data_IF_781667613758
#
_entry.id   IF_781667613758
#
_cell.length_a   1.000
_cell.length_b   1.000
_cell.length_c   1.000
_cell.angle_alpha   90.00
_cell.angle_beta   90.00
_cell.angle_gamma   90.00
#
_symmetry.space_group_name_H-M   'P 1'
#
loop_
_entity.id
_entity.type
_entity.pdbx_description
1 polymer ?
#
# COMPACT_ATOMS: atom_id res chain seq x y z
N UNK A 1 45.32 39.16 -4.50
CA UNK A 1 44.91 38.12 -4.07
C UNK A 1 43.25 37.39 -4.05
N UNK A 2 42.17 38.88 -3.66
CA UNK A 2 40.89 38.26 -3.43
C UNK A 2 40.28 37.54 -4.70
N UNK A 3 40.82 37.06 -5.32
CA UNK A 3 39.62 36.57 -6.81
C UNK A 3 40.02 34.98 -6.76
N UNK A 4 40.74 34.63 -5.94
CA UNK A 4 41.03 33.00 -6.42
C UNK A 4 40.13 32.49 -5.59
N UNK A 5 39.37 32.98 -4.44
CA UNK A 5 38.73 32.12 -3.44
C UNK A 5 37.18 32.34 -3.62
N UNK A 6 36.60 32.75 -4.60
CA UNK A 6 35.16 32.70 -5.04
C UNK A 6 34.88 31.92 -6.30
N UNK A 7 35.85 31.67 -7.22
CA UNK A 7 36.15 30.61 -8.53
C UNK A 7 37.00 29.33 -7.42
N UNK A 8 37.17 29.49 -6.48
CA UNK A 8 37.61 27.75 -5.80
C UNK A 8 36.32 27.39 -4.78
N UNK A 9 35.92 28.41 -4.34
CA UNK A 9 34.43 28.07 -3.90
C UNK A 9 33.15 27.55 -4.51
N UNK A 10 32.94 28.22 -6.06
CA UNK A 10 32.11 27.76 -7.21
C UNK A 10 32.58 26.25 -7.67
N UNK A 11 34.23 26.06 -7.40
CA UNK A 11 34.56 24.55 -8.43
C UNK A 11 34.20 23.78 -6.98
N UNK A 12 34.38 23.84 -5.68
CA UNK A 12 33.83 23.22 -4.56
C UNK A 12 33.01 22.58 -4.33
N UNK A 13 31.61 23.71 -4.47
CA UNK A 13 30.27 23.50 -4.92
C UNK A 13 29.31 22.54 -6.11
N UNK A 14 30.79 22.67 -6.91
CA UNK A 14 30.35 22.10 -8.43
C UNK A 14 31.08 20.14 -8.07
N UNK A 15 32.03 20.36 -7.29
CA UNK A 15 33.15 19.40 -7.24
C UNK A 15 31.84 18.02 -5.96
N UNK A 16 31.01 18.65 -5.37
CA UNK A 16 30.60 17.61 -4.54
C UNK A 16 28.99 17.30 -4.97
N UNK A 17 28.39 17.42 -6.50
CA UNK A 17 27.53 17.31 -6.95
C UNK A 17 27.47 16.16 -8.31
N UNK A 18 28.71 15.22 -8.07
CA UNK A 18 28.30 13.82 -8.73
C UNK A 18 26.95 13.44 -8.68
N UNK A 19 26.05 13.26 -9.89
CA UNK A 19 24.65 12.50 -8.89
C UNK A 19 24.91 11.59 -8.61
N UNK A 20 24.40 11.18 -6.58
CA UNK A 20 24.62 9.97 -6.28
C UNK A 20 23.22 8.92 -7.18
N UNK A 21 23.91 7.72 -7.14
CA UNK A 21 23.14 7.05 -8.69
C UNK A 21 21.76 6.79 -7.47
N UNK A 22 21.62 6.66 -6.31
CA UNK A 22 20.69 6.70 -5.35
C UNK A 22 19.80 7.74 -5.12
N UNK A 23 18.59 7.55 -5.18
CA UNK A 23 17.22 9.11 -4.91
C UNK A 23 16.43 7.96 -3.55
N UNK A 24 16.15 9.28 -3.03
CA UNK A 24 14.92 8.64 -1.95
C UNK A 24 13.48 9.21 -2.71
N UNK A 25 12.40 8.47 -2.75
CA UNK A 25 11.09 8.92 -3.12
C UNK A 25 10.14 8.53 -1.83
N UNK A 26 9.36 9.11 -1.77
CA UNK A 26 8.15 8.76 -0.60
C UNK A 26 6.99 8.05 -1.06
N UNK A 27 6.92 6.45 -0.61
CA UNK A 27 5.85 5.94 -0.51
C UNK A 27 4.20 6.45 -1.27
N UNK A 28 3.82 7.66 -0.97
CA UNK A 28 2.93 8.30 -0.99
C UNK A 28 2.82 8.69 -2.22
N UNK A 29 3.95 9.58 -2.74
CA UNK A 29 4.40 10.01 -4.71
C UNK A 29 4.16 8.47 -5.14
N UNK A 30 5.04 7.30 -4.87
CA UNK A 30 5.32 5.99 -5.33
C UNK A 30 4.05 5.17 -5.68
N UNK A 31 2.92 5.28 -4.95
CA UNK A 31 1.60 4.61 -4.83
C UNK A 31 0.52 5.25 -4.91
N UNK A 32 0.63 6.27 -5.80
CA UNK A 32 -0.15 7.72 -5.90
C UNK A 32 -0.41 7.19 -7.78
N UNK A 33 -1.99 6.92 -7.62
CA UNK A 33 -3.52 6.92 -8.74
C UNK A 33 -3.09 7.41 -10.17
N UNK A 34 -2.47 6.77 -11.22
CA UNK A 34 -2.85 8.33 -12.04
C UNK A 34 -2.09 7.72 -13.31
N UNK A 35 -2.31 8.25 -14.43
CA UNK A 35 -1.73 7.81 -16.12
C UNK A 35 -0.56 8.96 -15.44
N UNK A 36 0.98 8.25 -16.50
CA UNK A 36 1.83 8.55 -15.82
C UNK A 36 2.78 9.04 -17.77
N UNK A 37 3.93 9.70 -17.98
CA UNK A 37 4.47 9.54 -19.16
C UNK A 37 5.65 9.25 -18.96
N UNK A 38 6.68 8.45 -19.14
CA UNK A 38 7.67 7.86 -19.21
C UNK A 38 8.85 8.95 -19.27
N UNK A 39 8.68 10.17 -20.05
CA UNK A 39 9.38 11.38 -20.23
C UNK A 39 8.94 12.14 -18.80
N UNK A 40 7.91 12.10 -18.23
CA UNK A 40 7.74 12.95 -17.03
C UNK A 40 8.13 12.03 -15.56
N UNK A 41 8.39 10.58 -15.83
CA UNK A 41 8.71 10.01 -14.93
C UNK A 41 10.41 10.22 -14.49
N UNK A 42 11.35 10.41 -15.93
CA UNK A 42 12.29 10.37 -15.84
C UNK A 42 13.14 11.50 -15.45
N UNK A 43 12.29 13.11 -15.83
CA UNK A 43 12.24 14.22 -15.58
C UNK A 43 12.47 14.36 -13.90
N UNK A 44 10.92 13.78 -13.40
CA UNK A 44 10.92 13.51 -11.99
C UNK A 44 12.17 13.17 -11.06
N UNK A 45 12.11 11.74 -11.55
CA UNK A 45 13.74 10.95 -10.95
C UNK A 45 14.83 11.69 -10.90
N UNK A 46 15.26 12.51 -11.89
CA UNK A 46 15.97 13.34 -12.25
C UNK A 46 16.52 14.56 -11.66
N UNK A 47 15.43 15.32 -11.49
CA UNK A 47 14.33 16.16 -10.57
C UNK A 47 14.67 15.74 -9.08
N UNK A 48 14.58 15.11 -8.06
CA UNK A 48 14.62 14.35 -7.57
C UNK A 48 16.25 14.35 -6.61
N UNK A 49 16.99 14.11 -7.53
CA UNK A 49 18.50 14.05 -7.55
C UNK A 49 18.83 15.82 -7.49
N UNK A 50 18.50 16.17 -8.38
CA UNK A 50 19.30 17.84 -8.23
C UNK A 50 18.10 18.55 -6.75
N UNK A 51 17.17 18.02 -6.00
CA UNK A 51 16.34 18.30 -5.21
C UNK A 51 16.91 18.83 -4.41
N UNK A 52 16.89 20.50 -3.96
CA UNK A 52 17.00 21.31 -2.87
C UNK A 52 16.30 21.83 -2.31
N UNK A 53 16.20 22.09 -1.31
CA UNK A 53 15.47 23.27 -0.13
C UNK A 53 16.01 24.80 -1.00
N UNK A 54 14.94 25.76 -1.43
CA UNK A 54 15.17 27.09 -1.66
C UNK A 54 14.76 27.85 -0.27
N UNK A 55 15.19 28.48 0.02
CA UNK A 55 14.85 29.19 1.12
C UNK A 55 13.94 30.52 0.69
N UNK A 56 14.78 31.12 -0.12
CA UNK A 56 13.46 32.00 -0.76
C UNK A 56 12.73 32.18 -1.25
N UNK A 57 12.37 31.20 -2.14
CA UNK A 57 10.94 30.54 -2.61
C UNK A 57 10.58 29.69 -1.50
N UNK A 58 10.75 29.43 -0.23
CA UNK A 58 9.86 28.47 0.60
C UNK A 58 9.73 27.14 0.59
N UNK A 59 10.37 26.50 -0.45
CA UNK A 59 10.12 25.20 -1.40
C UNK A 59 11.14 24.72 -2.15
N UNK A 60 11.09 23.23 -2.29
CA UNK A 60 11.70 22.65 -2.70
C UNK A 60 12.10 22.83 -4.34
N UNK A 61 13.32 23.05 -4.86
CA UNK A 61 13.31 23.13 -6.71
C UNK A 61 14.86 22.36 -7.13
N UNK A 62 14.19 22.29 -8.28
CA UNK A 62 15.52 21.49 -8.97
C UNK A 62 15.64 22.06 -10.26
N UNK A 63 17.24 22.06 -10.34
CA UNK A 63 17.71 22.72 -11.65
C UNK A 63 18.73 21.90 -12.35
N UNK A 64 18.33 21.31 -13.09
CA UNK A 64 18.48 20.51 -14.07
C UNK A 64 19.30 20.39 -15.51
N UNK A 65 20.13 20.44 -16.40
CA UNK A 65 20.96 21.33 -16.79
C UNK A 65 20.31 19.99 -18.31
N UNK A 66 19.46 19.99 -19.19
CA UNK A 66 19.36 19.57 -19.93
C UNK A 66 20.28 18.08 -20.80
N UNK A 67 21.63 18.38 -20.87
CA UNK A 67 22.44 18.07 -21.66
C UNK A 67 22.22 16.51 -20.76
N UNK A 68 22.77 16.76 -18.92
CA UNK A 68 23.12 15.68 -18.32
C UNK A 68 21.80 14.88 -18.62
N UNK A 69 20.55 15.06 -18.49
CA UNK A 69 19.25 14.18 -18.43
C UNK A 69 19.35 13.32 -20.26
N UNK A 70 20.57 14.15 -21.08
CA UNK A 70 20.64 13.80 -22.09
C UNK A 70 21.15 11.96 -22.35
N UNK A 71 22.31 12.70 -21.07
CA UNK A 71 23.43 11.67 -21.10
C UNK A 71 22.79 10.39 -20.90
N UNK A 72 22.18 10.85 -19.30
CA UNK A 72 21.56 9.34 -18.75
C UNK A 72 20.55 8.96 -19.46
N UNK A 73 19.86 9.34 -20.47
CA UNK A 73 18.80 8.41 -21.02
C UNK A 73 19.67 7.83 -22.32
N UNK A 74 20.84 8.37 -22.33
CA UNK A 74 21.66 7.88 -24.03
C UNK A 74 21.14 8.35 -25.35
N UNK A 75 20.32 9.50 -24.96
CA UNK A 75 19.92 10.11 -26.45
C UNK A 75 21.57 10.91 -27.27
N UNK A 76 21.29 10.27 -28.11
CA UNK A 76 22.55 11.02 -29.24
C UNK A 76 22.23 12.44 -30.17
N UNK A 77 20.97 13.05 -29.72
CA UNK A 77 20.68 14.16 -30.67
C UNK A 77 20.04 15.25 -29.54
N UNK A 78 20.62 16.25 -29.14
CA UNK A 78 20.25 17.11 -28.40
C UNK A 78 19.12 18.16 -29.10
N UNK A 79 19.10 18.25 -30.47
CA UNK A 79 18.02 18.99 -30.91
C UNK A 79 16.82 18.31 -30.97
N UNK A 80 16.22 16.90 -30.59
CA UNK A 80 15.09 16.17 -30.35
C UNK A 80 14.82 16.68 -28.28
N UNK A 81 16.02 17.00 -27.89
CA UNK A 81 15.75 16.75 -26.52
C UNK A 81 14.50 18.31 -26.26
N UNK A 82 14.97 18.96 -26.20
CA UNK A 82 14.01 20.52 -26.30
C UNK A 82 12.35 20.06 -26.09
N UNK A 83 12.37 19.60 -27.53
CA UNK A 83 10.89 19.19 -27.59
C UNK A 83 10.27 18.11 -26.81
N UNK A 84 11.04 16.96 -26.79
CA UNK A 84 10.78 16.30 -25.59
C UNK A 84 10.74 16.22 -24.11
N UNK A 85 11.21 17.34 -23.65
CA UNK A 85 10.93 17.89 -22.63
C UNK A 85 9.87 18.72 -22.28
N UNK A 86 9.90 19.69 -23.23
CA UNK A 86 8.55 20.27 -23.67
C UNK A 86 7.47 19.48 -23.42
N UNK A 87 7.46 18.24 -24.41
CA UNK A 87 6.07 17.83 -23.93
C UNK A 87 5.33 16.79 -22.68
N UNK A 88 6.66 16.48 -22.27
CA UNK A 88 6.37 16.06 -20.84
C UNK A 88 6.41 16.86 -19.99
N UNK A 89 6.87 18.28 -20.35
CA UNK A 89 6.36 19.11 -19.00
C UNK A 89 5.38 19.94 -19.53
N UNK A 90 4.73 20.47 -20.37
CA UNK A 90 3.42 21.31 -20.56
C UNK A 90 2.08 20.65 -20.57
N UNK A 91 1.09 20.87 -20.05
CA UNK A 91 -0.19 19.85 -20.37
C UNK A 91 -0.86 20.12 -21.24
N UNK A 92 -1.36 18.94 -21.76
CA UNK A 92 -2.25 18.41 -22.83
C UNK A 92 -3.33 19.04 -22.84
N UNK A 93 -3.64 19.90 -23.62
CA UNK A 93 -5.44 20.57 -23.20
C UNK A 93 -6.52 19.54 -23.93
N UNK A 94 -6.03 18.34 -25.11
CA UNK A 94 -6.96 17.42 -25.33
C UNK A 94 -6.83 16.33 -24.23
N UNK A 95 -5.84 16.01 -22.96
CA UNK A 95 -5.94 15.07 -22.00
C UNK A 95 -5.98 13.66 -22.58
N UNK A 96 -5.29 13.84 -23.71
CA UNK A 96 -4.79 12.71 -24.48
C UNK A 96 -3.18 12.26 -23.72
N UNK A 97 -2.18 13.17 -23.60
CA UNK A 97 -1.26 12.55 -22.64
C UNK A 97 -0.99 13.37 -21.55
N UNK A 98 -0.17 12.76 -20.47
CA UNK A 98 -0.19 13.39 -19.51
C UNK A 98 1.15 13.95 -19.36
N UNK A 99 1.37 15.22 -18.81
CA UNK A 99 2.51 16.02 -18.31
C UNK A 99 2.94 15.79 -17.36
N UNK A 100 4.41 16.52 -17.04
CA UNK A 100 4.76 16.57 -15.42
C UNK A 100 4.13 17.28 -14.33
N UNK A 101 2.85 18.27 -14.80
CA UNK A 101 2.67 19.61 -14.10
C UNK A 101 1.02 18.50 -13.89
N UNK A 102 0.51 17.21 -14.24
CA UNK A 102 -0.74 16.45 -14.29
C UNK A 102 -0.73 15.84 -12.78
N UNK A 103 0.58 15.50 -12.19
CA UNK A 103 0.84 14.86 -11.34
C UNK A 103 0.06 15.28 -9.73
N UNK A 104 -1.36 14.83 -9.63
CA UNK A 104 -1.85 15.27 -8.56
C UNK A 104 -1.91 13.96 -7.30
N UNK A 105 -1.89 14.09 -6.38
CA UNK A 105 -1.94 13.53 -4.73
C UNK A 105 -3.36 14.13 -4.03
N UNK A 106 -4.80 13.04 -4.07
CA UNK A 106 -5.55 13.23 -3.42
C UNK A 106 -5.26 12.14 -2.11
N UNK A 107 -5.59 12.97 -1.34
CA UNK A 107 -5.87 12.33 0.33
C UNK A 107 -7.06 12.52 0.63
N UNK A 108 -7.71 11.41 1.18
CA UNK A 108 -9.47 12.28 2.18
C UNK A 108 -9.65 11.18 2.82
N UNK A 109 -10.02 12.08 3.94
CA UNK A 109 -10.71 11.01 5.18
C UNK A 109 -12.01 10.80 4.95
N UNK A 110 -13.07 9.83 4.88
CA UNK A 110 -14.18 9.75 5.51
C UNK A 110 -14.33 10.03 7.03
N UNK A 111 -13.64 9.21 7.84
CA UNK A 111 -13.55 10.02 9.57
C UNK A 111 -14.04 11.21 9.46
N UNK A 112 -12.73 11.76 8.81
CA UNK A 112 -12.77 13.20 9.15
C UNK A 112 -13.67 13.79 8.51
N UNK A 113 -14.13 13.67 7.37
CA UNK A 113 -14.89 14.52 6.24
C UNK A 113 -13.72 15.52 5.98
N UNK A 114 -12.44 15.05 5.58
CA UNK A 114 -11.58 16.02 5.26
C UNK A 114 -10.95 15.50 3.87
N UNK A 115 -10.69 16.75 2.59
CA UNK A 115 -9.86 16.35 1.65
C UNK A 115 -8.86 17.08 1.13
N UNK A 116 -7.79 16.39 0.94
CA UNK A 116 -6.81 17.37 0.36
C UNK A 116 -6.07 16.85 -0.70
N UNK A 117 -6.23 17.98 -1.78
CA UNK A 117 -5.47 17.58 -3.05
C UNK A 117 -4.55 18.05 -3.65
N UNK A 118 -3.66 17.68 -3.67
CA UNK A 118 -1.59 18.53 -3.83
C UNK A 118 -1.34 18.26 -5.33
N UNK A 119 -1.46 19.30 -6.01
CA UNK A 119 -0.19 19.24 -7.15
C UNK A 119 1.13 18.67 -6.76
N UNK A 120 1.95 17.90 -7.66
CA UNK A 120 3.17 17.75 -7.10
C UNK A 120 3.99 18.44 -7.02
N UNK A 121 3.82 19.05 -8.63
CA UNK A 121 4.88 20.09 -9.40
C UNK A 121 3.80 21.72 -9.28
N UNK A 122 4.32 22.76 -8.77
CA UNK A 122 3.69 23.77 -8.73
C UNK A 122 4.46 24.31 -10.34
N UNK A 123 5.42 24.44 -10.77
CA UNK A 123 6.00 25.29 -11.94
C UNK A 123 7.17 24.72 -12.45
N UNK A 124 6.91 24.74 -13.48
CA UNK A 124 8.34 24.04 -14.25
C UNK A 124 8.33 25.06 -15.70
N UNK A 125 10.11 25.45 -15.54
CA UNK A 125 10.52 26.98 -16.71
C UNK A 125 11.37 25.83 -17.23
N UNK A 126 11.70 26.12 -18.34
CA UNK A 126 13.03 26.11 -19.32
C UNK A 126 13.40 27.35 -19.94
N UNK A 127 15.07 27.60 -20.11
CA UNK A 127 15.17 28.88 -19.74
C UNK A 127 17.15 28.33 -20.33
N UNK A 128 17.44 28.43 -21.63
CA UNK A 128 19.24 28.14 -22.13
C UNK A 128 19.30 27.05 -21.99
N UNK A 129 18.90 25.84 -21.84
CA UNK A 129 19.27 24.54 -21.59
C UNK A 129 19.02 24.04 -20.00
N UNK A 130 18.58 24.93 -19.41
CA UNK A 130 18.11 24.11 -18.09
C UNK A 130 16.79 24.37 -17.80
N UNK A 131 16.07 23.21 -17.45
CA UNK A 131 15.08 22.78 -16.75
C UNK A 131 15.17 23.49 -15.09
N UNK A 132 14.38 23.81 -14.94
CA UNK A 132 13.72 24.47 -13.24
C UNK A 132 12.38 23.77 -13.08
N UNK A 133 12.21 23.44 -11.65
CA UNK A 133 10.76 22.45 -11.22
C UNK A 133 10.98 23.13 -10.11
N UNK A 134 10.21 23.68 -9.80
CA UNK A 134 9.51 24.32 -8.14
C UNK A 134 8.37 23.00 -7.75
N UNK A 135 8.64 22.67 -7.03
CA UNK A 135 7.54 21.21 -6.41
C UNK A 135 6.16 22.31 -4.98
N UNK A 136 5.77 21.69 -4.96
CA UNK A 136 4.59 21.84 -4.08
C UNK A 136 5.04 22.38 -2.64
N UNK A 137 4.76 23.59 -2.05
CA UNK A 137 6.14 23.43 -0.57
C UNK A 137 4.90 22.92 0.30
N UNK A 138 3.81 22.42 0.13
CA UNK A 138 3.37 21.22 1.04
C UNK A 138 3.53 20.03 0.91
N UNK A 139 4.52 19.64 0.21
CA UNK A 139 5.25 18.60 -0.09
C UNK A 139 6.66 18.18 0.38
N UNK A 140 7.06 19.31 0.97
CA UNK A 140 8.53 19.20 1.32
C UNK A 140 9.01 18.52 1.78
N UNK A 141 8.08 17.67 2.70
CA UNK A 141 8.99 16.70 3.96
C UNK A 141 8.73 15.37 3.30
N UNK A 142 7.71 14.89 2.43
CA UNK A 142 7.65 13.89 1.11
C UNK A 142 8.61 14.09 0.03
N UNK A 143 9.14 14.72 0.15
CA UNK A 143 10.56 15.20 -0.85
C UNK A 143 11.88 15.36 -0.12
N UNK A 144 12.36 16.21 0.29
CA UNK A 144 13.35 15.58 0.73
C UNK A 144 14.16 15.46 2.83
N UNK A 145 12.90 15.76 3.51
CA UNK A 145 13.30 15.66 4.61
C UNK A 145 12.55 14.17 4.86
N UNK A 146 12.94 13.43 4.05
CA UNK A 146 11.90 12.00 4.39
C UNK A 146 12.37 11.31 5.39
N UNK A 147 12.08 10.92 6.48
CA UNK A 147 12.49 10.00 7.91
C UNK A 147 12.10 9.09 7.88
N UNK A 148 10.73 8.34 7.31
CA UNK A 148 10.32 7.46 7.18
C UNK A 148 9.29 6.82 5.75
N UNK A 149 8.87 6.09 5.58
CA UNK A 149 7.77 5.63 4.32
C UNK A 149 8.63 6.19 3.23
N UNK A 150 9.31 5.99 2.65
CA UNK A 150 10.26 5.80 1.27
C UNK A 150 10.77 4.67 0.71
N UNK A 151 11.33 4.90 -0.05
CA UNK A 151 11.86 3.68 -1.45
C UNK A 151 13.24 4.92 -1.62
N UNK A 152 14.14 3.61 -1.57
CA UNK A 152 15.76 4.26 -2.32
C UNK A 152 16.03 3.40 -3.76
N UNK A 153 15.53 4.22 -4.54
CA UNK A 153 15.98 3.78 -6.15
C UNK A 153 16.99 4.35 -6.64
N UNK A 154 17.11 3.63 -7.53
CA UNK A 154 18.58 3.87 -8.03
C UNK A 154 18.07 4.06 -9.93
N UNK A 155 18.85 5.19 -9.99
CA UNK A 155 18.64 6.25 -10.76
C UNK A 155 18.73 6.07 -12.47
N UNK A 156 20.06 5.30 -12.54
CA UNK A 156 20.39 4.40 -13.72
C UNK A 156 19.78 3.34 -13.93
N UNK A 157 19.08 2.49 -13.26
CA UNK A 157 17.89 1.28 -13.11
C UNK A 157 16.56 2.04 -13.68
N UNK A 158 16.39 3.02 -12.85
CA UNK A 158 15.27 3.64 -13.52
C UNK A 158 15.61 4.21 -14.90
N UNK A 159 16.03 5.04 -15.41
CA UNK A 159 16.22 5.30 -16.76
C UNK A 159 16.66 4.43 -17.84
N UNK A 160 16.77 3.15 -17.64
CA UNK A 160 16.78 2.31 -18.49
C UNK A 160 15.68 1.69 -19.06
N UNK A 161 14.35 2.05 -18.47
CA UNK A 161 13.20 1.56 -18.73
C UNK A 161 12.67 2.30 -20.25
N UNK A 162 12.52 1.66 -20.95
CA UNK A 162 11.63 1.99 -22.44
C UNK A 162 10.21 2.16 -22.32
N UNK A 163 9.35 1.29 -21.25
CA UNK A 163 7.89 1.63 -20.92
C UNK A 163 7.80 2.35 -19.89
N UNK A 164 6.82 2.88 -20.08
CA UNK A 164 5.84 3.44 -18.53
C UNK A 164 5.34 2.64 -17.75
N UNK A 165 4.84 1.43 -18.11
CA UNK A 165 4.38 0.73 -16.87
C UNK A 165 5.46 0.08 -16.10
N UNK A 166 7.02 -0.23 -17.51
CA UNK A 166 7.70 -1.34 -16.33
C UNK A 166 8.00 -0.30 -14.96
N UNK A 167 8.46 0.95 -15.97
CA UNK A 167 9.40 1.61 -14.86
C UNK A 167 7.80 1.96 -13.68
N UNK A 168 6.97 2.47 -13.54
CA UNK A 168 5.96 2.14 -12.66
C UNK A 168 5.59 1.16 -11.60
N UNK A 169 5.52 -0.07 -12.32
CA UNK A 169 5.38 -1.48 -11.55
C UNK A 169 6.97 -1.40 -10.88
N UNK A 170 8.21 -1.08 -10.93
CA UNK A 170 9.14 -1.28 -10.38
C UNK A 170 9.41 -0.40 -9.33
N UNK A 171 9.13 1.07 -9.59
CA UNK A 171 9.12 1.35 -8.13
C UNK A 171 7.87 1.10 -6.84
N UNK A 172 6.25 0.63 -7.73
CA UNK A 172 5.60 -0.13 -6.82
C UNK A 172 5.92 -1.47 -6.24
N UNK A 173 6.71 -1.83 -6.72
CA UNK A 173 7.14 -3.33 -6.24
C UNK A 173 8.54 -3.33 -5.73
N UNK A 174 8.98 -2.34 -5.58
CA UNK A 174 10.47 -1.90 -4.81
C UNK A 174 10.15 -1.13 -3.53
N UNK A 175 9.05 -0.35 -3.80
CA UNK A 175 8.51 0.50 -2.26
C UNK A 175 7.87 -0.82 -1.53
N UNK A 176 7.45 -1.79 -2.48
CA UNK A 176 6.70 -2.91 -1.37
C UNK A 176 7.75 -3.76 -1.22
N UNK A 177 8.43 -4.01 -1.28
CA UNK A 177 9.77 -4.95 -1.13
C UNK A 177 10.48 -4.34 0.09
N UNK A 178 10.94 -2.63 0.22
CA UNK A 178 11.86 -1.90 1.25
C UNK A 178 10.33 -1.56 2.56
N UNK A 179 8.73 -1.84 1.96
CA UNK A 179 8.48 -1.63 3.36
C UNK A 179 8.18 -2.72 4.13
N UNK A 180 7.73 -4.20 3.13
CA UNK A 180 7.93 -5.06 3.87
C UNK A 180 9.26 -5.76 4.60
N UNK A 181 10.13 -5.35 4.07
CA UNK A 181 11.45 -6.01 5.20
C UNK A 181 11.89 -4.40 5.52
N UNK A 182 11.73 -3.44 6.17
CA UNK A 182 11.37 -2.49 7.26
C UNK A 182 10.95 -2.97 8.36
N UNK A 183 9.34 -3.83 7.78
CA UNK A 183 8.43 -3.90 9.37
C UNK A 183 8.77 -5.74 9.64
N UNK A 184 8.85 -6.29 8.47
CA UNK A 184 9.62 -7.99 8.88
C UNK A 184 10.91 -7.82 10.02
N UNK A 185 10.81 -8.74 10.83
CA UNK A 185 12.11 -8.90 11.83
C UNK A 185 12.77 -10.11 11.43
N UNK A 186 12.56 -10.19 9.73
CA UNK A 186 13.38 -10.91 8.57
C UNK A 186 14.90 -10.21 8.54
N UNK A 187 15.16 -8.97 8.64
CA UNK A 187 16.54 -8.34 8.22
C UNK A 187 16.42 -8.39 6.97
N UNK A 188 17.15 -7.05 6.04
CA UNK A 188 16.23 -6.66 5.16
C UNK A 188 16.96 -7.51 3.85
N UNK A 189 16.79 -8.58 4.32
CA UNK A 189 16.84 -9.88 2.97
C UNK A 189 15.77 -11.15 2.72
N UNK A 190 15.64 -11.70 1.69
CA UNK A 190 14.81 -12.34 1.78
C UNK A 190 13.73 -12.10 0.54
N UNK A 191 12.92 -12.95 -0.01
CA UNK A 191 11.72 -12.87 -1.53
C UNK A 191 10.92 -12.33 -0.20
N UNK A 192 10.46 -11.53 -1.20
CA UNK A 192 8.82 -10.83 -0.48
C UNK A 192 7.57 -11.71 -1.30
N UNK A 193 6.38 -11.71 -0.44
CA UNK A 193 5.34 -12.21 -1.20
C UNK A 193 4.07 -10.52 -0.88
N UNK A 194 3.94 -9.98 -2.32
CA UNK A 194 2.75 -9.24 -2.29
C UNK A 194 1.69 -9.40 -3.35
N UNK A 195 0.77 -9.49 -2.52
CA UNK A 195 -1.18 -10.09 -3.38
C UNK A 195 -1.48 -8.45 -3.44
N UNK A 196 -2.20 -8.17 -4.71
CA UNK A 196 -2.15 -6.94 -5.06
C UNK A 196 -3.89 -7.18 -6.00
N UNK A 197 -5.35 -6.56 -5.55
CA UNK A 197 -5.87 -6.50 -6.51
C UNK A 197 -5.56 -6.15 -7.52
N UNK A 198 -6.58 -6.30 -8.80
CA UNK A 198 -6.05 -5.84 -10.28
C UNK A 198 -5.99 -4.69 -10.66
N UNK A 199 -7.45 -4.52 -10.03
CA UNK A 199 -8.09 -2.76 -10.73
C UNK A 199 -7.14 -2.20 -9.53
N UNK A 200 -7.14 -2.75 -8.52
CA UNK A 200 -5.82 -1.69 -7.93
C UNK A 200 -4.12 -1.25 -8.40
N UNK A 201 -3.91 -1.83 -8.71
CA UNK A 201 -2.63 -2.27 -9.40
C UNK A 201 -2.81 -1.19 -11.26
N UNK A 202 -4.23 -1.67 -11.72
CA UNK A 202 -4.17 -1.01 -12.85
C UNK A 202 -4.39 0.58 -12.86
N UNK A 203 -5.37 0.98 -11.42
CA UNK A 203 -4.70 2.25 -10.93
C UNK A 203 -3.89 2.84 -10.90
N UNK A 204 -2.75 1.89 -9.75
CA UNK A 204 -1.69 2.57 -9.31
C UNK A 204 -0.85 2.56 -11.03
N UNK A 205 -0.77 1.59 -12.20
CA UNK A 205 0.20 1.77 -13.53
C UNK A 205 -0.44 3.00 -14.09
N UNK A 206 -2.10 3.49 -14.00
CA UNK A 206 -2.69 4.09 -14.86
C UNK A 206 -3.18 3.67 -16.21
N UNK A 207 -3.95 2.63 -15.55
CA UNK A 207 -4.21 1.62 -16.73
C UNK A 207 -5.82 2.31 -16.81
N UNK A 208 -6.31 2.21 -15.91
CA UNK A 208 -7.59 2.81 -16.00
C UNK A 208 -7.15 4.32 -15.70
N UNK A 209 -8.16 5.15 -16.25
CA UNK A 209 -8.01 6.71 -16.29
C UNK A 209 -9.21 7.01 -14.96
N UNK A 210 -9.17 7.11 -14.25
CA UNK A 210 -9.40 7.48 -13.03
C UNK A 210 -9.98 8.54 -13.32
N UNK A 211 -9.26 9.54 -13.59
CA UNK A 211 -9.40 11.44 -13.69
C UNK A 211 -10.55 11.41 -14.46
N UNK A 212 -11.19 10.77 -15.55
CA UNK A 212 -12.06 10.99 -16.29
C UNK A 212 -14.09 10.86 -16.11
N UNK A 213 -14.01 10.45 -14.51
CA UNK A 213 -15.15 9.81 -13.95
C UNK A 213 -15.15 10.18 -12.11
N UNK A 214 -15.43 10.94 -11.99
CA UNK A 214 -16.00 11.32 -10.43
C UNK A 214 -16.85 9.78 -10.14
N UNK A 215 -17.66 8.93 -9.93
CA UNK A 215 -18.34 7.43 -9.69
C UNK A 215 -16.65 6.96 -9.25
N UNK A 216 -15.27 6.84 -10.05
CA UNK A 216 -14.43 6.09 -9.96
C UNK A 216 -13.76 6.92 -8.86
N UNK A 217 -13.37 8.26 -9.28
CA UNK A 217 -13.12 8.54 -7.99
C UNK A 217 -13.16 8.94 -6.50
N UNK A 218 -14.48 8.70 -6.79
CA UNK A 218 -15.45 8.59 -5.10
C UNK A 218 -15.26 7.00 -4.88
N UNK A 219 -15.31 6.32 -5.56
CA UNK A 219 -15.13 4.80 -4.90
C UNK A 219 -13.79 4.83 -4.39
N UNK A 220 -12.92 4.86 -5.63
CA UNK A 220 -11.45 5.15 -4.74
C UNK A 220 -10.95 5.60 -3.47
N UNK A 221 -11.98 6.88 -3.03
CA UNK A 221 -11.58 7.17 -1.64
C UNK A 221 -11.94 6.87 -0.40
N UNK A 222 -12.89 5.25 -0.48
CA UNK A 222 -13.11 4.23 0.66
C UNK A 222 -11.76 3.47 1.56
N UNK A 223 -11.71 3.40 2.52
CA UNK A 223 -11.08 2.48 3.25
C UNK A 223 -10.86 1.86 2.72
N UNK A 224 -11.71 0.90 2.52
CA UNK A 224 -12.06 -0.13 1.75
C UNK A 224 -12.86 -0.20 0.31
N UNK A 225 -11.50 0.44 -0.46
CA UNK A 225 -12.41 0.38 -1.70
C UNK A 225 -13.02 -0.58 -2.83
N UNK A 226 -14.46 -0.83 -2.90
CA UNK A 226 -14.70 -2.28 -3.76
C UNK A 226 -14.11 -2.07 -5.27
N UNK A 227 -13.30 -2.59 -5.14
CA UNK A 227 -12.54 -2.96 -6.56
C UNK A 227 -12.85 -3.14 -7.63
N UNK A 228 -13.88 -4.30 -7.47
CA UNK A 228 -15.03 -5.09 -8.24
C UNK A 228 -15.93 -4.11 -9.14
N UNK A 229 -16.52 -3.25 -8.16
CA UNK A 229 -17.49 -2.38 -8.66
C UNK A 229 -16.15 -1.02 -9.28
N UNK A 230 -15.05 -0.38 -9.05
CA UNK A 230 -14.36 0.13 -9.44
C UNK A 230 -14.19 -0.39 -11.16
N UNK A 231 -13.92 -1.86 -11.25
CA UNK A 231 -13.47 -2.71 -12.44
C UNK A 231 -14.78 -2.32 -13.49
N UNK A 232 -16.01 -2.91 -12.92
CA UNK A 232 -17.09 -3.06 -13.49
C UNK A 232 -17.51 -1.26 -14.63
N UNK A 233 -17.20 -0.17 -13.24
CA UNK A 233 -17.50 1.14 -14.02
C UNK A 233 -16.75 1.78 -15.28
N UNK A 234 -15.12 1.15 -15.11
CA UNK A 234 -13.88 1.56 -15.67
C UNK A 234 -14.15 0.97 -17.18
N UNK A 235 -14.94 -0.38 -16.96
CA UNK A 235 -15.32 -1.21 -18.43
C UNK A 235 -16.55 -1.02 -18.97
N UNK A 236 -17.20 -0.51 -18.55
CA UNK A 236 -18.64 -0.04 -19.13
C UNK A 236 -18.57 1.70 -19.39
N UNK A 237 -17.94 1.81 -19.02
CA UNK A 237 -16.85 3.80 -19.82
C UNK A 237 -16.13 3.64 -20.10
N UNK A 238 -15.04 2.20 -20.58
CA UNK A 238 -14.15 2.45 -21.35
C UNK A 238 -12.79 3.10 -21.00
N UNK A 239 -12.70 3.23 -19.80
CA UNK A 239 -11.79 3.78 -19.11
C UNK A 239 -10.26 2.96 -19.02
N UNK A 240 -10.64 1.38 -18.51
CA UNK A 240 -9.67 0.36 -18.78
C UNK A 240 -8.94 0.28 -20.23
N UNK A 241 -7.70 0.47 -20.07
CA UNK A 241 -6.91 0.11 -22.05
C UNK A 241 -6.69 -1.63 -21.96
N UNK A 242 -6.92 -2.24 -20.91
CA UNK A 242 -6.88 -3.21 -20.74
C UNK A 242 -7.87 -4.40 -20.29
N UNK A 243 -9.15 -4.06 -20.53
CA UNK A 243 -9.90 -4.91 -19.59
C UNK A 243 -10.14 -6.10 -19.25
N UNK A 244 -9.80 -7.29 -20.41
CA UNK A 244 -9.18 -8.38 -20.39
C UNK A 244 -8.05 -8.69 -19.62
N UNK A 245 -7.95 -9.68 -18.22
CA UNK A 245 -7.02 -9.93 -17.95
C UNK A 245 -6.02 -11.04 -18.66
N UNK A 246 -6.67 -11.48 -19.83
CA UNK A 246 -5.68 -12.10 -20.76
C UNK A 246 -4.54 -11.14 -21.41
N UNK A 247 -4.91 -9.87 -21.68
CA UNK A 247 -4.69 -8.88 -22.82
C UNK A 247 -4.10 -7.69 -21.74
N UNK A 248 -4.53 -7.71 -20.31
CA UNK A 248 -3.08 -7.22 -19.59
C UNK A 248 -2.19 -7.46 -19.20
N UNK A 249 -2.22 -9.16 -19.27
CA UNK A 249 -0.86 -9.83 -18.91
C UNK A 249 0.01 -10.16 -19.72
N UNK A 250 -0.42 -10.40 -20.80
CA UNK A 250 0.33 -10.27 -22.46
C UNK A 250 0.58 -8.85 -22.75
N UNK A 251 -0.05 -8.06 -22.49
CA UNK A 251 0.59 -6.69 -23.33
C UNK A 251 1.25 -5.68 -22.54
N UNK A 252 1.38 -6.23 -21.23
CA UNK A 252 1.64 -5.33 -20.14
C UNK A 252 2.33 -5.94 -18.78
N UNK A 253 2.11 -7.00 -18.38
CA UNK A 253 2.52 -7.40 -17.03
C UNK A 253 3.93 -8.28 -17.09
N UNK A 254 3.67 -9.24 -18.38
CA UNK A 254 4.66 -10.43 -18.88
C UNK A 254 5.89 -9.41 -19.49
N UNK A 255 5.72 -8.13 -20.12
CA UNK A 255 6.46 -7.22 -20.69
C UNK A 255 7.40 -6.09 -19.48
N UNK A 256 6.73 -5.62 -18.92
CA UNK A 256 7.12 -5.03 -17.52
C UNK A 256 7.69 -5.73 -16.57
N UNK A 257 7.39 -7.32 -16.33
CA UNK A 257 8.20 -7.88 -15.08
C UNK A 257 9.67 -8.16 -15.81
N UNK A 258 9.48 -8.78 -17.63
CA UNK A 258 10.57 -9.00 -18.43
C UNK A 258 11.77 -7.42 -18.36
N UNK A 259 11.17 -6.86 -18.39
CA UNK A 259 12.36 -5.05 -18.46
C UNK A 259 12.33 -4.89 -16.89
N UNK A 260 12.24 -5.36 -16.09
CA UNK A 260 12.70 -5.49 -14.70
C UNK A 260 13.53 -5.95 -14.37
N UNK A 261 13.09 -7.50 -14.63
CA UNK A 261 14.68 -8.39 -14.75
C UNK A 261 15.81 -8.39 -15.62
N UNK A 262 15.41 -7.79 -16.78
CA UNK A 262 16.37 -7.27 -17.36
C UNK A 262 17.53 -6.35 -17.05
N UNK A 263 16.96 -4.72 -16.61
CA UNK A 263 17.31 -3.86 -16.66
C UNK A 263 17.83 -3.30 -14.77
N UNK A 264 17.27 -4.29 -14.00
CA UNK A 264 17.47 -3.75 -12.40
C UNK A 264 18.00 -4.81 -11.49
N UNK A 265 18.42 -4.30 -10.50
CA UNK A 265 18.42 -5.62 -9.68
C UNK A 265 17.57 -6.28 -8.94
N UNK A 266 16.43 -6.16 -9.17
CA UNK A 266 15.44 -7.13 -8.92
C UNK A 266 15.34 -8.58 -9.65
N UNK A 267 14.70 -9.39 -8.73
CA UNK A 267 13.89 -10.30 -9.69
C UNK A 267 13.08 -10.64 -9.24
N UNK A 268 12.20 -10.69 -10.33
CA UNK A 268 10.43 -10.72 -10.02
C UNK A 268 9.92 -12.09 -10.82
N UNK A 269 8.79 -12.39 -10.05
CA UNK A 269 7.90 -13.62 -10.71
C UNK A 269 7.03 -13.18 -9.98
N UNK A 270 5.35 -13.44 -10.79
CA UNK A 270 4.31 -13.59 -10.42
C UNK A 270 3.15 -14.72 -10.89
N UNK A 271 2.02 -14.54 -10.38
CA UNK A 271 0.80 -15.81 -10.71
C UNK A 271 -0.55 -14.61 -10.57
N UNK A 272 -1.26 -14.93 -11.56
CA UNK A 272 -2.90 -14.26 -11.29
C UNK A 272 -3.57 -15.77 -10.62
N UNK A 273 -4.24 -15.12 -9.54
CA UNK A 273 -5.10 -15.85 -8.72
C UNK A 273 -6.65 -15.14 -9.04
N UNK A 274 -7.63 -16.36 -9.20
CA UNK A 274 -8.39 -16.57 -9.53
C UNK A 274 -9.83 -16.59 -8.56
N UNK A 275 -10.93 -15.66 -8.12
CA UNK A 275 -11.19 -15.99 -7.24
C UNK A 275 -13.13 -15.94 -8.05
N UNK A 276 -14.20 -16.59 -7.82
CA UNK A 276 -15.58 -16.71 -8.33
C UNK A 276 -15.45 -16.72 -10.13
N UNK A 277 -13.96 -17.42 -10.65
CA UNK A 277 -14.31 -17.76 -11.76
C UNK A 277 -13.51 -16.93 -12.80
N UNK A 278 -12.82 -15.52 -11.88
CA UNK A 278 -12.38 -15.08 -12.65
C UNK A 278 -11.07 -14.59 -12.17
N UNK A 279 -9.73 -14.57 -12.56
CA UNK A 279 -8.63 -13.64 -12.29
C UNK A 279 -8.85 -12.39 -11.64
N UNK A 280 -8.40 -12.43 -9.69
CA UNK A 280 -9.00 -10.86 -9.42
C UNK A 280 -7.77 -10.21 -8.57
N UNK A 281 -6.68 -11.15 -8.19
CA UNK A 281 -5.46 -10.92 -7.44
C UNK A 281 -4.44 -11.30 -8.72
N UNK A 282 -2.90 -10.47 -8.48
CA UNK A 282 -1.79 -10.49 -8.99
C UNK A 282 -1.06 -10.94 -7.52
N UNK A 283 -0.72 -12.26 -7.26
CA UNK A 283 0.91 -12.22 -6.71
C UNK A 283 2.18 -12.52 -6.75
N UNK A 284 3.24 -11.30 -6.67
CA UNK A 284 4.24 -11.17 -7.05
C UNK A 284 5.35 -11.82 -6.07
N UNK A 285 6.29 -12.13 -6.26
CA UNK A 285 7.62 -12.79 -5.63
C UNK A 285 8.75 -11.62 -5.78
N UNK A 286 8.96 -10.97 -4.64
CA UNK A 286 9.95 -10.09 -4.59
C UNK A 286 11.03 -9.81 -4.55
N UNK A 287 12.28 -10.44 -5.16
CA UNK A 287 13.48 -10.23 -3.82
C UNK A 287 14.95 -9.64 -5.10
N UNK A 288 15.69 -9.20 -4.62
CA UNK A 288 16.98 -8.79 -5.21
C UNK A 288 17.64 -9.90 -5.64
N UNK A 289 18.56 -9.50 -6.89
CA UNK A 289 19.54 -10.27 -7.36
C UNK A 289 20.43 -10.64 -6.45
N UNK A 290 20.95 -11.22 -5.96
CA UNK A 290 21.97 -11.85 -5.07
C UNK A 290 23.41 -11.78 -6.17
N UNK A 291 24.34 -10.78 -5.47
CA UNK A 291 25.35 -10.50 -6.35
C UNK A 291 25.97 -12.00 -6.58
N UNK A 292 25.80 -12.01 -7.38
CA UNK A 292 26.99 -13.07 -8.15
C UNK A 292 27.84 -12.58 -8.64
N UNK A 293 28.80 -12.41 -8.27
CA UNK A 293 30.26 -12.57 -8.77
C UNK A 293 30.33 -13.25 -9.72
N UNK A 294 30.57 -12.23 -11.06
CA UNK A 294 30.47 -12.69 -11.90
C UNK A 294 31.15 -13.96 -12.46
N UNK A 295 30.31 -14.68 -12.92
CA UNK A 295 30.64 -15.88 -13.64
C UNK A 295 29.73 -15.97 -14.74
N UNK A 296 30.44 -15.60 -16.10
CA UNK A 296 30.10 -16.03 -17.26
C UNK A 296 28.34 -17.14 -17.67
N UNK A 297 27.50 -16.49 -18.43
CA UNK A 297 26.84 -17.59 -19.11
C UNK A 297 25.57 -18.02 -18.09
N UNK A 298 24.48 -16.96 -18.23
CA UNK A 298 22.85 -17.76 -18.31
C UNK A 298 21.96 -17.00 -19.22
N UNK A 299 22.24 -17.61 -20.74
CA UNK A 299 21.58 -17.91 -21.29
C UNK A 299 21.27 -19.10 -21.65
N UNK A 300 19.73 -19.42 -21.40
CA UNK A 300 18.71 -20.83 -21.41
C UNK A 300 18.62 -21.06 -19.79
N UNK A 301 17.25 -20.68 -19.44
CA UNK A 301 16.65 -21.62 -18.53
C UNK A 301 14.82 -21.64 -19.09
N UNK A 302 14.52 -22.57 -19.50
CA UNK A 302 13.25 -22.50 -20.74
C UNK A 302 11.87 -22.91 -19.26
N UNK A 303 10.65 -22.58 -19.86
CA UNK A 303 9.65 -22.89 -19.68
C UNK A 303 9.25 -25.02 -19.06
N UNK A 304 9.77 -25.52 -17.99
CA UNK A 304 9.34 -26.10 -17.66
C UNK A 304 9.76 -26.77 -16.10
N UNK A 305 9.38 -26.13 -15.19
CA UNK A 305 9.42 -27.36 -13.53
C UNK A 305 8.08 -26.86 -13.08
N UNK A 306 7.14 -26.98 -13.07
CA UNK A 306 6.80 -28.59 -12.21
C UNK A 306 6.35 -28.35 -10.93
N UNK A 307 4.61 -28.58 -10.92
CA UNK A 307 4.33 -28.59 -9.26
C UNK A 307 4.48 -29.18 -8.50
N UNK A 308 5.05 -28.60 -7.58
CA UNK A 308 5.25 -29.48 -6.29
C UNK A 308 3.89 -29.01 -5.32
N UNK A 309 3.15 -29.71 -4.96
CA UNK A 309 2.11 -29.12 -3.98
C UNK A 309 2.73 -29.64 -2.68
N UNK A 310 3.44 -27.96 -2.12
CA UNK A 310 3.73 -28.28 -0.51
C UNK A 310 2.08 -27.78 0.44
N UNK A 311 1.68 -28.45 1.56
CA UNK A 311 1.44 -28.06 2.16
C UNK A 311 0.80 -27.20 2.57
N UNK A 312 -0.51 -26.42 2.80
CA UNK A 312 -0.63 -25.18 3.51
C UNK A 312 0.52 -24.59 4.79
N UNK A 313 1.49 -23.87 4.60
CA UNK A 313 1.98 -23.05 5.26
C UNK A 313 1.21 -22.04 5.80
N UNK A 314 0.91 -22.11 6.99
CA UNK A 314 -0.20 -21.10 8.07
C UNK A 314 0.51 -19.96 7.91
N UNK A 315 0.40 -18.83 7.03
CA UNK A 315 1.36 -17.45 6.92
C UNK A 315 0.53 -16.72 8.31
N UNK A 316 1.63 -16.88 9.66
CA UNK A 316 1.24 -16.70 11.31
C UNK A 316 0.98 -14.98 10.81
N UNK A 317 1.78 -14.26 10.04
CA UNK A 317 1.50 -12.88 9.90
C UNK A 317 0.60 -12.32 8.97
N UNK A 318 0.06 -13.14 8.27
CA UNK A 318 -1.38 -12.90 7.62
C UNK A 318 -2.49 -13.07 8.55
N UNK A 319 -2.56 -14.16 9.19
CA UNK A 319 -3.20 -14.90 10.44
C UNK A 319 -3.67 -13.43 11.73
N UNK A 320 -2.45 -13.23 11.99
CA UNK A 320 -2.08 -12.22 12.56
C UNK A 320 -2.57 -10.58 12.48
N UNK A 321 -2.55 -10.32 11.29
CA UNK A 321 -3.39 -9.32 10.65
C UNK A 321 -4.74 -9.42 10.58
N UNK A 322 -5.27 -10.32 10.51
CA UNK A 322 -6.23 -10.97 10.39
C UNK A 322 -7.32 -10.56 11.27
N UNK A 323 -6.27 -12.04 12.72
CA UNK A 323 -6.94 -11.25 13.82
C UNK A 323 -7.38 -10.29 13.98
N UNK A 324 -5.91 -8.98 14.47
CA UNK A 324 -6.08 -7.39 14.90
C UNK A 324 -7.26 -6.81 14.10
N UNK A 325 -7.87 -7.05 12.84
CA UNK A 325 -8.77 -7.17 11.73
C UNK A 325 -10.00 -6.94 13.13
N UNK A 326 -10.14 -8.38 13.42
CA UNK A 326 -11.23 -9.17 14.28
C UNK A 326 -11.60 -8.43 15.14
N UNK A 327 -10.49 -8.24 15.39
CA UNK A 327 -10.17 -7.78 17.53
C UNK A 327 -9.98 -6.54 17.72
N UNK A 328 -10.12 -5.29 16.33
CA UNK A 328 -9.84 -3.91 16.33
C UNK A 328 -10.77 -3.47 17.56
N UNK A 329 -12.23 -3.67 17.66
CA UNK A 329 -13.32 -2.90 18.77
C UNK A 329 -13.51 -3.04 20.23
N UNK A 330 -12.02 -4.35 20.02
CA UNK A 330 -11.62 -4.49 21.65
C UNK A 330 -10.45 -3.73 22.41
N UNK A 331 -10.40 -3.11 21.10
CA UNK A 331 -8.69 -2.10 21.54
C UNK A 331 -7.84 -2.60 22.27
N UNK A 332 -7.53 -4.21 22.04
CA UNK A 332 -6.24 -4.75 22.35
C UNK A 332 -4.77 -4.63 22.45
N UNK A 333 -3.76 -4.71 23.17
CA UNK A 333 -2.50 -4.62 22.92
C UNK A 333 -2.09 -5.51 21.54
N UNK A 334 -1.04 -5.48 20.91
CA UNK A 334 -0.78 -5.85 19.85
C UNK A 334 -0.14 -8.12 20.56
N UNK A 335 0.25 -7.71 21.88
CA UNK A 335 0.09 -8.74 22.92
C UNK A 335 -0.72 -9.26 22.92
N UNK A 336 -1.63 -9.40 23.45
CA UNK A 336 -3.19 -9.80 23.30
C UNK A 336 -3.66 -10.18 22.32
N UNK A 337 -3.52 -9.31 20.97
CA UNK A 337 -3.72 -10.01 19.73
C UNK A 337 -2.93 -11.61 19.73
N UNK A 338 -2.30 -11.27 19.57
CA UNK A 338 -0.85 -12.43 19.63
C UNK A 338 -1.53 -13.29 20.55
N UNK A 339 -1.23 -13.32 21.43
CA UNK A 339 -1.84 -14.47 22.45
C UNK A 339 -3.26 -15.36 22.11
N UNK A 340 -3.89 -14.60 21.88
CA UNK A 340 -5.23 -15.04 21.15
C UNK A 340 -5.08 -15.39 19.86
N UNK A 341 -4.39 -15.14 18.86
CA UNK A 341 -3.68 -15.67 17.86
C UNK A 341 -3.32 -17.48 18.00
N UNK A 342 -2.31 -17.38 18.96
CA UNK A 342 -0.98 -18.71 19.20
C UNK A 342 -2.50 -19.47 19.77
N UNK A 343 -3.46 -19.07 20.73
CA UNK A 343 -4.20 -19.97 21.32
C UNK A 343 -5.55 -20.64 20.06
N UNK A 344 -5.62 -20.09 19.05
CA UNK A 344 -6.14 -20.42 17.86
C UNK A 344 -5.08 -21.57 16.70
N UNK A 345 -4.20 -21.61 16.69
CA UNK A 345 -2.68 -21.84 16.15
C UNK A 345 -3.27 -20.98 14.95
N UNK A 346 -3.62 -19.82 14.78
CA UNK A 346 -3.41 -18.72 13.73
C UNK A 346 -4.66 -19.22 12.67
N UNK A 347 -5.31 -20.14 13.07
CA UNK A 347 -7.14 -20.34 12.78
C UNK A 347 -7.99 -19.61 12.81
N UNK A 348 -8.39 -18.48 11.75
CA UNK A 348 -8.97 -17.31 11.94
C UNK A 348 -10.36 -17.30 12.12
N UNK A 349 -10.60 -18.17 11.89
CA UNK A 349 -12.33 -18.71 11.96
C UNK A 349 -12.67 -19.03 13.49
N UNK A 350 -11.18 -19.93 13.97
CA UNK A 350 -11.33 -20.08 15.16
C UNK A 350 -11.55 -18.42 15.90
N UNK A 351 -10.87 -17.76 16.31
CA UNK A 351 -10.78 -16.66 16.46
C UNK A 351 -12.35 -15.42 16.27
N UNK A 352 -12.71 -15.98 14.95
CA UNK A 352 -13.95 -14.98 14.82
C UNK A 352 -15.26 -15.91 15.24
N UNK A 353 -15.19 -16.89 15.66
CA UNK A 353 -16.27 -17.83 16.43
C UNK A 353 -15.89 -17.27 17.75
N UNK A 354 -14.98 -16.88 18.75
CA UNK A 354 -14.99 -16.93 20.22
C UNK A 354 -14.94 -14.88 20.16
N UNK A 355 -14.79 -14.75 19.01
CA UNK A 355 -15.41 -13.04 18.97
C UNK A 355 -17.13 -12.76 19.28
N UNK A 356 -17.62 -13.48 18.37
CA UNK A 356 -19.01 -13.72 18.86
C UNK A 356 -19.60 -14.37 19.80
N UNK A 357 -19.30 -15.20 20.35
CA UNK A 357 -19.52 -15.21 21.80
C UNK A 357 -19.25 -14.18 22.53
N UNK A 358 -17.95 -13.71 22.81
CA UNK A 358 -17.46 -12.86 23.27
C UNK A 358 -18.44 -11.38 23.15
N UNK A 359 -19.06 -11.00 22.09
CA UNK A 359 -20.02 -10.11 21.78
C UNK A 359 -21.65 -10.51 22.51
N UNK A 360 -22.05 -11.68 22.14
CA UNK A 360 -23.06 -11.72 22.83
C UNK A 360 -23.57 -12.48 24.68
N UNK A 361 -21.95 -12.19 25.36
CA UNK A 361 -21.90 -12.52 26.92
C UNK A 361 -21.51 -11.60 27.32
N UNK A 362 -22.69 -10.73 28.54
CA UNK A 362 -23.03 -9.46 29.35
C UNK A 362 -21.71 -9.46 30.33
N UNK A 363 -20.96 -8.64 30.43
CA UNK A 363 -20.46 -8.18 31.32
C UNK A 363 -18.98 -9.02 31.29
N UNK A 364 -18.29 -8.99 30.48
CA UNK A 364 -16.78 -9.63 30.44
C UNK A 364 -15.69 -8.99 31.12
N UNK A 365 -15.19 -8.78 31.98
CA UNK A 365 -13.88 -8.52 32.56
C UNK A 365 -12.44 -8.71 31.98
N UNK A 366 -12.23 -9.23 31.09
CA UNK A 366 -11.05 -9.84 30.43
C UNK A 366 -11.59 -10.04 29.09
N UNK A 367 -11.30 -9.67 28.43
CA UNK A 367 -11.70 -9.50 26.97
C UNK A 367 -10.25 -11.31 26.08
N UNK A 368 -9.25 -10.92 26.96
CA UNK A 368 -8.23 -11.64 25.99
C UNK A 368 -8.64 -13.11 26.16
N UNK A 369 -8.49 -13.13 28.31
CA UNK A 369 -8.48 -14.85 29.00
C UNK A 369 -9.93 -15.18 28.10
N UNK A 370 -10.87 -14.37 28.18
CA UNK A 370 -12.13 -14.92 27.95
C UNK A 370 -11.97 -15.67 26.40
N UNK A 371 -11.75 -14.46 25.15
CA UNK A 371 -11.37 -14.91 23.84
C UNK A 371 -10.33 -16.73 23.62
N UNK A 372 -9.07 -16.81 24.89
CA UNK A 372 -7.95 -17.80 24.93
C UNK A 372 -9.41 -18.93 25.42
N UNK A 373 -10.04 -19.12 26.68
CA UNK A 373 -10.80 -20.08 27.06
C UNK A 373 -11.44 -20.73 26.12
N UNK A 374 -12.52 -19.49 25.48
CA UNK A 374 -13.34 -19.82 24.39
C UNK A 374 -12.67 -20.51 23.07
N UNK A 375 -11.63 -20.09 22.60
CA UNK A 375 -11.10 -20.77 21.63
C UNK A 375 -10.33 -22.21 22.37
N UNK A 376 -9.92 -22.53 23.49
CA UNK A 376 -9.80 -23.70 24.21
C UNK A 376 -10.84 -24.82 24.27
N UNK A 377 -12.19 -24.06 25.01
CA UNK A 377 -13.22 -25.18 25.33
C UNK A 377 -14.54 -25.03 24.13
N UNK A 378 -13.77 -25.05 23.05
CA UNK A 378 -14.97 -24.64 21.91
C UNK A 378 -16.07 -23.70 22.18
N UNK A 379 -16.31 -22.58 23.10
CA UNK A 379 -17.60 -22.11 23.28
C UNK A 379 -18.58 -21.87 21.91
N UNK A 380 -19.93 -22.63 22.06
CA UNK A 380 -20.77 -22.04 21.00
C UNK A 380 -21.82 -20.59 21.53
N UNK A 381 -22.28 -20.19 20.58
CA UNK A 381 -23.19 -18.61 21.23
C UNK A 381 -24.07 -19.52 21.91
N UNK A 382 -24.61 -18.63 23.11
CA UNK A 382 -25.56 -18.69 24.16
C UNK A 382 -26.70 -19.03 23.73
N UNK A 383 -27.06 -20.62 24.12
CA UNK A 383 -28.82 -21.00 23.63
C UNK A 383 -29.78 -20.40 25.38
N UNK A 384 -30.40 -19.66 24.59
CA UNK A 384 -31.29 -19.25 25.99
C UNK A 384 -31.78 -20.73 26.35
N UNK A 385 -30.87 -21.13 27.45
CA UNK A 385 -31.45 -21.74 28.44
C UNK A 385 -32.65 -21.20 29.05
N UNK A 386 -33.49 -21.84 28.66
CA UNK A 386 -35.16 -21.47 29.64
C UNK A 386 -34.50 -22.24 31.05
N UNK A 387 -34.17 -21.46 31.79
CA UNK A 387 -34.22 -22.05 33.31
C UNK A 387 -35.14 -22.22 33.80
N UNK A 388 -35.82 -23.48 33.66
CA UNK A 388 -36.90 -24.27 34.64
C UNK A 388 -35.78 -23.89 35.92
N UNK A 389 -36.16 -23.24 36.99
CA UNK A 389 -35.61 -22.60 37.96
C UNK A 389 -34.76 -23.32 38.77
N UNK A 390 -33.51 -23.82 38.88
CA UNK A 390 -32.55 -24.20 39.90
C UNK A 390 -32.05 -23.17 40.73
N UNK A 391 -32.59 -22.67 41.59
CA UNK A 391 -32.02 -21.94 42.67
C UNK A 391 -30.70 -22.44 43.02
N UNK A 392 -29.69 -21.79 42.78
CA UNK A 392 -28.71 -21.58 43.55
C UNK A 392 -28.56 -20.76 44.53
N UNK A 393 -27.91 -20.89 46.00
CA UNK A 393 -28.22 -20.52 46.91
C UNK A 393 -27.89 -18.78 46.70
N UNK A 394 -28.98 -18.19 47.18
CA UNK A 394 -27.93 -16.59 47.57
C UNK A 394 -28.05 -16.87 49.25
N UNK A 395 -26.31 -16.64 49.54
CA UNK A 395 -26.22 -15.97 50.75
C UNK A 395 -27.38 -14.88 51.38
N UNK A 396 -27.77 -15.29 52.47
CA UNK A 396 -29.12 -14.50 53.04
C UNK A 396 -28.01 -13.18 53.85
N UNK A 397 -28.14 -12.30 53.13
CA UNK A 397 -28.14 -10.64 54.09
C UNK A 397 -28.57 -10.84 55.04
N UNK A 398 -28.23 -10.79 56.55
CA UNK A 398 -28.73 -10.25 57.61
C UNK A 398 -29.77 -9.19 57.23
N UNK A 399 -31.26 -9.61 57.47
CA UNK A 399 -31.75 -8.72 57.11
C UNK A 399 -33.13 -9.19 56.51
N UNK A 400 -32.89 -10.43 55.96
CA UNK A 400 -34.55 -10.57 54.89
C UNK A 400 -34.91 -11.65 55.67
N UNK A 401 -35.95 -10.93 56.85
CA UNK A 401 -37.09 -11.95 56.89
C UNK A 401 -38.41 -12.30 55.82
N UNK A 402 -38.29 -13.57 55.38
CA UNK A 402 -39.72 -13.33 54.53
C UNK A 402 -41.22 -13.13 55.39
N UNK A 403 -42.13 -11.95 54.36
CA UNK A 403 -43.79 -12.20 55.35
C UNK A 403 -44.05 -13.44 54.96
N UNK A 404 -44.70 -13.89 56.11
CA UNK A 404 -45.63 -15.06 56.05
C UNK A 404 -46.59 -14.54 55.20
N UNK A 405 -46.88 -14.88 54.23
CA UNK A 405 -48.38 -14.69 53.35
C UNK A 405 -49.13 -16.04 54.05
N UNK A 406 -50.10 -14.73 54.94
CA UNK A 406 -51.46 -16.40 55.49
C UNK A 406 -52.70 -15.44 54.06
N UNK A 407 -52.79 -17.17 53.82
CA UNK A 407 -54.28 -17.75 53.92
C UNK A 407 -55.17 -17.47 54.17
N UNK A 408 -56.15 -16.57 54.43
CA UNK A 408 -56.82 -15.74 55.45
C UNK A 408 -58.23 -16.46 55.09
N UNK A 409 -58.53 -17.35 54.02
CA UNK A 409 -59.83 -17.46 53.96
C UNK A 409 -59.43 -19.39 54.05
N UNK A 410 -58.35 -19.93 54.39
CA UNK A 410 -57.93 -21.02 55.31
C UNK A 410 -58.53 -20.71 56.36
N UNK A 411 -57.20 -20.07 57.23
CA UNK A 411 -57.36 -19.25 58.37
C UNK A 411 -58.91 -19.40 58.98
N UNK A 412 -60.38 -19.01 58.01
CA UNK A 412 -61.04 -18.52 58.32
C UNK A 412 -62.28 -19.91 58.81
N UNK A 413 -62.03 -20.73 57.77
CA UNK A 413 -62.44 -22.07 57.83
C UNK A 413 -62.25 -22.71 58.73
N UNK A 414 -61.19 -22.57 59.50
CA UNK A 414 -60.38 -23.39 60.26
C UNK A 414 -60.67 -22.84 61.82
N UNK A 415 -61.68 -21.42 61.81
CA UNK A 415 -62.36 -20.71 62.81
C UNK A 415 -63.85 -20.90 63.30
N UNK A 416 -64.48 -21.63 61.89
CA UNK A 416 -66.16 -21.86 61.73
C UNK A 416 -66.17 -23.49 62.14
N UNK A 417 -65.23 -24.30 62.22
CA UNK A 417 -65.00 -25.86 62.40
C UNK A 417 -64.84 -26.25 63.85
N UNK A 418 -64.63 -24.97 65.00
CA UNK A 418 -64.66 -25.97 66.52
C UNK A 418 -65.24 -25.03 67.55
#
# INVERSE_FOLDING_TARGET
MKKNTEKDNIANEQALNSPSNIYKKSNLLINAKGRANLMSLRLFAVGMNYARFDKSKNAVISTIPVKDIAELIGLKNPYSLYEKVKIATIKDNTGKRQSLLDWQIINESEEDQSFDAINVIQRATYRKGILTIIYNSSLTDQLINLKSNYTLLNLTESLKFQGTYGYQLYEVLKSNLDYIRAISNKGKKGAVDWKIHITNLKLMLGVIDSAKDQQILNAMRGKNSDYDYIQKLAIDKNLDKYPQYKEFNRSLLKKAVSEINENTSLVVTYKGKRVGGATKFIEFIIDDKQKIEESEDINSLDDSLIEKQEEPVIDKTEALMMAATILAELHLTMAGVREISEAANYDVDKIQKAYDVLKETPKVKNAVGFMIKAIQDEYSSPVEVENKTKTRGRKKRAGDFEERIYDYEELEEKLFKN
#
